data_IF_369128656639
#
_entry.id   IF_369128656639
#
_cell.length_a   1.000
_cell.length_b   1.000
_cell.length_c   1.000
_cell.angle_alpha   90.00
_cell.angle_beta   90.00
_cell.angle_gamma   90.00
#
_symmetry.space_group_name_H-M   'P 1'
#
loop_
_entity.id
_entity.type
_entity.pdbx_description
1 polymer ?
#
# COMPACT_ATOMS: atom_id res chain seq x y z
N UNK A 1 7.34 -22.37 3.49
CA UNK A 1 6.83 -21.34 4.48
C UNK A 1 7.44 -20.38 4.93
N UNK A 2 7.09 -18.78 4.78
CA UNK A 2 7.15 -17.71 5.24
C UNK A 2 7.30 -18.16 7.29
N UNK A 3 8.61 -17.63 7.59
CA UNK A 3 8.87 -17.37 8.88
C UNK A 3 7.80 -16.40 9.39
N UNK A 4 7.19 -16.14 10.66
CA UNK A 4 6.49 -15.11 11.09
C UNK A 4 6.82 -13.93 11.12
N UNK A 5 8.37 -14.32 11.63
CA UNK A 5 9.24 -12.97 11.83
C UNK A 5 9.30 -12.31 10.76
N UNK A 6 9.66 -13.06 9.80
CA UNK A 6 9.88 -12.49 8.06
C UNK A 6 8.94 -11.66 7.87
N UNK A 7 7.48 -12.58 7.53
CA UNK A 7 6.28 -11.76 7.67
C UNK A 7 6.21 -10.23 8.28
N UNK A 8 6.72 -10.42 9.65
CA UNK A 8 6.59 -9.49 9.87
C UNK A 8 7.69 -8.62 9.58
N UNK A 9 8.81 -8.64 9.52
CA UNK A 9 9.85 -7.55 9.03
C UNK A 9 9.04 -7.02 7.29
N UNK A 10 8.69 -7.93 6.50
CA UNK A 10 8.02 -7.38 5.67
C UNK A 10 6.77 -6.73 5.17
N UNK A 11 6.20 -6.79 6.02
CA UNK A 11 4.72 -5.89 6.54
C UNK A 11 5.44 -4.35 7.00
N UNK A 12 6.58 -4.62 8.25
CA UNK A 12 6.63 -3.26 8.23
C UNK A 12 7.15 -2.47 7.17
N UNK A 13 8.38 -3.43 6.24
CA UNK A 13 8.91 -2.40 5.13
C UNK A 13 7.67 -1.87 4.06
N UNK A 14 6.71 -2.19 4.09
CA UNK A 14 5.62 -1.98 3.18
C UNK A 14 4.69 -0.78 3.87
N UNK A 15 4.43 -1.15 5.30
CA UNK A 15 3.87 0.01 5.79
C UNK A 15 4.75 1.14 5.94
N UNK A 16 6.54 1.48 6.06
CA UNK A 16 7.60 2.11 6.29
C UNK A 16 7.17 3.24 4.41
N UNK A 17 7.39 2.18 3.51
CA UNK A 17 7.11 2.42 2.14
C UNK A 17 5.79 3.32 1.98
N UNK A 18 4.49 2.62 2.30
CA UNK A 18 3.52 3.54 2.26
C UNK A 18 3.49 5.03 3.19
N UNK A 19 3.98 4.95 4.45
CA UNK A 19 4.42 6.10 4.95
C UNK A 19 5.16 7.22 4.33
N UNK A 20 6.61 6.79 3.92
CA UNK A 20 7.25 7.99 3.41
C UNK A 20 6.46 8.21 1.77
N UNK A 21 6.07 7.36 1.35
CA UNK A 21 5.66 7.45 0.10
C UNK A 21 4.06 8.68 0.02
N UNK A 22 3.17 8.75 1.18
CA UNK A 22 2.31 9.31 1.63
C UNK A 22 2.84 10.91 1.92
N UNK A 23 4.10 10.95 3.04
CA UNK A 23 4.83 11.97 2.99
C UNK A 23 5.05 13.07 1.85
N UNK A 24 5.94 11.86 0.66
CA UNK A 24 6.55 12.66 -0.19
C UNK A 24 5.51 13.36 -1.23
N UNK A 25 4.20 12.64 -1.62
CA UNK A 25 2.95 13.09 -1.85
C UNK A 25 2.53 14.35 -1.24
N UNK A 26 2.68 14.66 -0.48
CA UNK A 26 2.41 16.09 0.38
C UNK A 26 3.59 16.99 0.48
N UNK A 27 4.69 16.78 0.44
CA UNK A 27 5.50 17.67 0.00
C UNK A 27 5.86 18.14 -1.65
N UNK A 28 5.13 17.13 -2.35
CA UNK A 28 5.55 17.67 -3.92
C UNK A 28 4.16 18.39 -4.32
N UNK A 29 2.99 18.28 -3.42
CA UNK A 29 1.86 18.87 -3.29
C UNK A 29 1.87 20.46 -3.11
N UNK A 30 2.56 20.17 -1.78
CA UNK A 30 2.99 21.41 -1.01
C UNK A 30 3.21 22.43 -2.27
N UNK A 31 4.64 22.13 -2.64
CA UNK A 31 5.47 22.81 -3.54
C UNK A 31 4.61 23.19 -4.92
N UNK A 32 4.09 22.36 -5.51
CA UNK A 32 3.04 22.74 -6.85
C UNK A 32 2.06 23.77 -6.23
N UNK A 33 1.29 23.29 -5.30
CA UNK A 33 -0.04 24.37 -4.70
C UNK A 33 0.05 25.49 -4.32
N UNK A 34 1.77 26.13 -3.86
CA UNK A 34 2.19 26.66 -3.08
C UNK A 34 1.37 26.86 -1.18
N UNK A 35 0.94 25.45 -0.74
CA UNK A 35 0.45 25.53 0.23
C UNK A 35 1.16 25.43 1.07
N UNK A 36 0.64 26.39 2.01
CA UNK A 36 1.62 26.78 3.57
C UNK A 36 1.61 25.72 4.07
N UNK A 37 2.17 24.28 4.19
CA UNK A 37 2.11 22.93 5.32
C UNK A 37 2.92 22.72 6.44
N UNK A 38 2.94 24.17 6.89
CA UNK A 38 4.11 24.20 7.71
C UNK A 38 2.65 23.46 9.50
N UNK A 39 1.64 23.48 9.24
CA UNK A 39 0.50 22.37 9.99
C UNK A 39 1.20 21.09 10.20
N UNK A 40 2.77 20.65 9.30
CA UNK A 40 2.63 19.44 9.83
C UNK A 40 3.48 19.10 11.72
N UNK A 41 3.51 20.56 12.22
CA UNK A 41 3.75 20.34 13.52
C UNK A 41 1.98 20.16 14.14
N UNK A 42 1.43 20.16 13.61
CA UNK A 42 -0.25 20.34 14.52
C UNK A 42 -0.76 18.96 13.91
N UNK A 43 -0.46 18.14 13.09
CA UNK A 43 -0.60 16.87 13.26
C UNK A 43 0.38 15.92 14.39
N UNK A 44 -0.26 15.54 15.88
CA UNK A 44 0.45 14.85 16.55
C UNK A 44 0.21 13.66 16.16
N UNK A 45 0.97 12.84 16.76
CA UNK A 45 0.79 11.48 17.72
C UNK A 45 -0.07 10.18 16.12
N UNK A 46 -1.12 9.74 16.44
CA UNK A 46 -1.81 8.95 16.13
C UNK A 46 -2.68 9.36 14.51
N UNK A 47 -2.51 10.63 14.39
CA UNK A 47 -2.97 11.05 12.95
C UNK A 47 -2.03 10.95 12.12
N UNK A 48 -0.35 11.30 12.51
CA UNK A 48 0.24 10.63 11.12
C UNK A 48 0.35 9.60 10.82
N UNK A 49 0.38 8.53 11.77
CA UNK A 49 0.50 7.23 11.90
C UNK A 49 -0.99 6.73 10.80
N UNK A 50 -1.51 7.19 10.85
CA UNK A 50 -3.05 6.76 9.73
C UNK A 50 -2.59 7.75 8.40
N UNK A 51 -2.49 9.15 8.91
CA UNK A 51 -2.78 9.85 7.51
C UNK A 51 -1.73 9.52 6.68
N UNK A 52 -0.52 9.64 6.51
CA UNK A 52 0.70 9.47 5.81
C UNK A 52 0.59 7.55 5.25
N UNK A 53 0.06 6.66 6.14
CA UNK A 53 0.06 5.69 5.09
C UNK A 53 -1.25 5.41 3.95
N UNK A 54 -2.63 6.15 4.80
CA UNK A 54 -4.09 6.75 3.75
C UNK A 54 -2.96 6.73 2.30
N UNK A 55 -2.77 8.22 2.50
CA UNK A 55 -2.18 9.45 1.36
C UNK A 55 -0.94 8.36 0.39
N UNK A 56 -0.24 7.67 1.26
CA UNK A 56 0.54 6.83 0.38
C UNK A 56 -0.28 5.60 -0.35
N UNK A 57 -1.09 5.15 0.39
CA UNK A 57 -2.04 3.96 -0.41
C UNK A 57 -2.68 4.91 -1.99
N UNK A 58 -3.48 6.22 -1.42
CA UNK A 58 -3.97 6.87 -2.39
C UNK A 58 -2.76 7.11 -3.70
N UNK A 59 -1.28 7.56 -3.12
CA UNK A 59 -0.69 7.94 -4.29
C UNK A 59 -0.11 6.29 -5.51
N UNK A 60 0.42 5.50 -4.01
CA UNK A 60 0.69 4.30 -4.66
C UNK A 60 -0.21 3.63 -5.86
N UNK A 61 -1.27 3.66 -5.23
CA UNK A 61 -2.49 3.10 -5.72
C UNK A 61 -2.92 3.59 -7.28
N UNK A 62 -2.86 4.83 -7.41
CA UNK A 62 -3.01 5.86 -8.41
C UNK A 62 -2.14 5.52 -9.52
N UNK A 63 -0.91 6.10 -9.09
CA UNK A 63 0.38 5.48 -9.76
C UNK A 63 0.63 4.07 -10.25
N UNK A 64 -0.17 3.11 -9.69
CA UNK A 64 0.32 2.01 -10.62
C UNK A 64 -1.30 1.44 -11.29
N UNK A 65 -1.88 2.14 -11.43
CA UNK A 65 -3.47 2.23 -12.10
C UNK A 65 -2.57 2.91 -13.58
N UNK A 66 -2.46 4.50 -13.49
CA UNK A 66 -1.95 5.12 -14.95
C UNK A 66 -0.38 4.19 -15.69
N UNK A 67 0.15 3.66 -14.52
CA UNK A 67 1.39 2.75 -15.09
C UNK A 67 0.68 1.70 -15.53
N UNK A 68 -0.20 0.74 -15.25
CA UNK A 68 -0.79 -0.11 -16.31
C UNK A 68 -1.60 0.13 -17.07
N UNK A 69 -2.14 1.30 -17.50
CA UNK A 69 -2.35 1.57 -18.93
C UNK A 69 -1.01 1.24 -20.39
N UNK A 70 -0.12 1.29 -19.75
CA UNK A 70 1.30 1.73 -20.40
C UNK A 70 2.28 0.25 -20.77
N UNK A 71 2.20 -0.11 -19.30
CA UNK A 71 2.97 -1.33 -19.26
C UNK A 71 2.84 -2.63 -17.68
N UNK A 72 2.30 -3.47 -18.29
CA UNK A 72 1.80 -5.07 -17.08
C UNK A 72 2.53 -4.10 -15.96
N UNK A 73 1.85 -4.49 -14.85
CA UNK A 73 2.68 -4.08 -13.16
C UNK A 73 4.28 -5.13 -12.97
N UNK A 74 4.12 -6.28 -13.59
CA UNK A 74 4.96 -6.95 -13.18
C UNK A 74 6.54 -6.57 -13.75
N UNK A 75 6.06 -5.24 -14.67
CA UNK A 75 7.44 -4.49 -15.31
C UNK A 75 8.10 -3.65 -13.96
N UNK A 76 9.69 -3.97 -14.26
CA UNK A 76 10.44 -3.45 -12.71
C UNK A 76 10.37 -2.10 -12.95
N UNK A 77 10.04 -1.38 -14.35
CA UNK A 77 9.83 -0.10 -14.04
C UNK A 77 8.39 0.39 -12.94
N UNK A 78 7.25 -0.22 -12.87
CA UNK A 78 6.88 -0.19 -11.83
C UNK A 78 7.22 0.50 -10.17
N UNK A 79 8.73 -0.04 -10.14
CA UNK A 79 9.38 0.37 -8.88
C UNK A 79 9.89 1.87 -8.83
N UNK A 80 9.92 2.30 -10.22
CA UNK A 80 10.15 3.79 -10.31
C UNK A 80 9.62 4.91 -9.12
N UNK A 81 8.14 4.46 -8.66
CA UNK A 81 7.39 4.94 -7.61
C UNK A 81 8.36 5.01 -6.31
N UNK A 82 8.95 4.19 -6.03
CA UNK A 82 10.11 4.36 -4.88
C UNK A 82 10.65 5.41 -4.89
N UNK A 83 11.39 5.52 -5.84
CA UNK A 83 12.49 6.82 -5.92
C UNK A 83 11.48 8.01 -5.78
N UNK A 84 10.04 8.44 -5.23
CA UNK A 84 10.02 9.30 -4.71
C UNK A 84 10.19 9.42 -2.86
N UNK A 85 10.38 8.28 -2.73
CA UNK A 85 10.82 7.88 -1.20
C UNK A 85 11.92 9.06 -0.85
N UNK A 86 12.95 9.27 -1.59
CA UNK A 86 14.36 10.25 -2.02
C UNK A 86 14.14 11.59 -1.55
N UNK A 87 12.63 11.91 -1.83
CA UNK A 87 12.11 13.33 -1.64
C UNK A 87 12.11 13.83 0.20
N UNK A 88 11.78 12.59 1.14
CA UNK A 88 12.24 12.58 2.47
C UNK A 88 13.30 12.87 2.92
N UNK A 89 14.33 12.56 2.23
CA UNK A 89 16.20 13.36 2.19
C UNK A 89 15.98 14.41 2.81
N UNK A 90 15.53 15.28 2.01
CA UNK A 90 15.72 16.84 1.37
C UNK A 90 14.78 17.53 2.78
N UNK A 91 14.07 16.33 3.67
CA UNK A 91 12.89 17.03 4.84
C UNK A 91 13.19 15.84 5.69
N UNK A 92 14.04 16.44 6.66
CA UNK A 92 13.76 15.21 7.64
C UNK A 92 12.83 14.62 8.40
N UNK A 93 13.01 14.14 8.74
CA UNK A 93 11.83 13.36 9.12
C UNK A 93 12.07 13.33 10.99
N UNK A 94 11.07 13.90 11.71
CA UNK A 94 11.88 13.74 13.75
C UNK A 94 11.60 12.50 14.07
N UNK A 95 12.67 12.27 14.46
CA UNK A 95 12.59 11.17 15.07
C UNK A 95 11.30 10.45 16.01
N UNK A 96 10.65 11.44 16.42
CA UNK A 96 9.65 11.20 17.58
C UNK A 96 8.27 10.39 16.17
N UNK A 97 8.52 11.07 15.39
CA UNK A 97 7.23 10.37 13.97
C UNK A 97 7.61 9.02 13.96
N UNK A 98 8.69 8.65 13.79
CA UNK A 98 8.90 7.29 13.35
C UNK A 98 8.74 6.37 14.37
N UNK A 99 9.22 7.06 15.90
CA UNK A 99 8.94 6.02 17.13
C UNK A 99 7.58 6.04 17.10
N UNK A 100 6.41 6.85 17.13
CA UNK A 100 5.33 6.27 16.73
C UNK A 100 4.98 5.29 15.97
N UNK A 101 5.40 4.86 14.82
CA UNK A 101 4.81 3.57 14.05
C UNK A 101 5.87 2.26 15.02
N UNK A 102 6.43 2.33 15.65
CA UNK A 102 6.85 1.05 16.83
C UNK A 102 5.77 0.94 17.70
N UNK A 103 5.27 2.40 18.15
CA UNK A 103 4.46 1.96 19.45
C UNK A 103 3.06 1.00 18.54
N UNK A 104 2.54 1.07 17.21
CA UNK A 104 1.84 0.10 16.91
C UNK A 104 1.76 -1.30 16.80
N UNK A 105 3.31 -1.37 16.76
CA UNK A 105 4.04 -3.33 16.86
C UNK A 105 2.98 -4.16 17.01
N UNK A 106 2.33 -3.95 18.38
CA UNK A 106 1.64 -4.91 19.19
C UNK A 106 0.49 -5.08 18.22
N UNK A 107 -0.15 -3.95 17.78
CA UNK A 107 -1.31 -4.41 16.79
C UNK A 107 -1.53 -5.08 15.93
N UNK A 108 -0.35 -5.41 14.94
CA UNK A 108 0.28 -5.49 13.55
C UNK A 108 0.64 -6.81 13.69
N UNK A 109 1.55 -7.14 15.28
CA UNK A 109 1.72 -8.68 15.56
C UNK A 109 0.49 -9.45 16.01
N UNK A 110 -0.51 -8.94 16.42
CA UNK A 110 -1.72 -9.18 16.73
C UNK A 110 -2.78 -9.88 15.32
N UNK A 111 -2.32 -8.79 14.79
CA UNK A 111 -2.97 -9.11 13.29
C UNK A 111 -2.34 -9.74 12.30
N UNK A 112 -1.46 -9.90 12.27
CA UNK A 112 -0.22 -10.86 11.59
C UNK A 112 -0.59 -12.54 12.12
N UNK A 113 -0.36 -12.47 13.37
CA UNK A 113 -0.62 -13.67 14.14
C UNK A 113 -2.13 -14.65 13.28
N UNK A 114 -3.07 -13.47 13.44
CA UNK A 114 -4.67 -14.06 13.05
C UNK A 114 -4.97 -14.31 11.66
N UNK A 115 -3.83 -13.67 10.90
CA UNK A 115 -4.20 -13.74 9.00
C UNK A 115 -2.70 -15.38 8.91
N UNK A 116 -2.16 -15.33 9.82
CA UNK A 116 -0.84 -16.42 9.09
C UNK A 116 -1.72 -17.58 8.36
N UNK A 117 -2.68 -18.04 8.90
CA UNK A 117 -3.23 -19.67 8.09
C UNK A 117 -4.41 -18.96 7.59
N UNK A 118 -5.18 -17.92 6.91
CA UNK A 118 -6.02 -17.35 6.64
C UNK A 118 -6.18 -17.91 4.83
N UNK A 119 -7.37 -18.93 5.05
CA UNK A 119 -7.95 -19.26 3.38
C UNK A 119 -8.35 -18.31 2.43
N UNK A 120 -7.94 -18.38 1.38
CA UNK A 120 -8.83 -17.21 0.79
C UNK A 120 -10.48 -17.54 -0.03
N UNK A 121 -11.21 -16.82 0.28
CA UNK A 121 -12.42 -16.96 0.00
C UNK A 121 -12.74 -17.57 -1.19
N UNK A 122 -13.60 -18.08 -1.89
CA UNK A 122 -14.26 -18.55 -2.96
C UNK A 122 -13.79 -17.46 -3.86
N UNK A 123 -14.69 -16.56 -3.62
CA UNK A 123 -14.56 -15.34 -4.56
C UNK A 123 -13.23 -14.83 -5.36
N UNK A 124 -12.17 -14.80 -4.49
CA UNK A 124 -10.81 -14.27 -4.24
C UNK A 124 -10.32 -15.45 -5.52
N UNK A 125 -10.71 -16.67 -5.53
CA UNK A 125 -9.86 -17.99 -6.56
C UNK A 125 -11.15 -17.43 -8.33
N UNK A 126 -12.13 -17.41 -7.85
CA UNK A 126 -12.69 -16.84 -8.97
C UNK A 126 -13.13 -15.71 -9.75
N UNK A 127 -12.36 -14.69 -9.49
CA UNK A 127 -12.55 -13.12 -10.32
C UNK A 127 -11.26 -12.16 -9.50
N UNK A 128 -11.18 -12.38 -8.40
CA UNK A 128 -9.89 -11.51 -7.44
C UNK A 128 -8.37 -11.68 -7.92
N UNK A 129 -8.17 -12.63 -7.86
CA UNK A 129 -7.20 -13.69 -7.97
C UNK A 129 -6.48 -13.24 -9.69
N UNK A 130 -7.47 -13.72 -10.23
CA UNK A 130 -7.60 -13.78 -11.42
C UNK A 130 -7.00 -12.09 -12.34
N UNK A 131 -8.13 -11.47 -11.59
CA UNK A 131 -8.28 -10.02 -12.13
C UNK A 131 -6.51 -9.49 -12.00
N UNK A 132 -6.03 -9.97 -10.43
CA UNK A 132 -4.56 -9.55 -10.30
C UNK A 132 -3.74 -9.77 -11.04
N UNK A 133 -3.99 -11.04 -11.61
CA UNK A 133 -2.95 -11.68 -12.41
C UNK A 133 -3.02 -11.19 -13.88
N UNK A 134 -3.65 -10.74 -14.29
CA UNK A 134 -4.18 -9.95 -15.49
C UNK A 134 -3.40 -8.63 -15.30
N UNK A 135 -3.49 -7.78 -14.16
CA UNK A 135 -2.69 -6.86 -14.12
C UNK A 135 -1.31 -6.68 -14.22
N UNK A 136 -0.90 -7.79 -13.65
CA UNK A 136 0.65 -7.90 -13.38
C UNK A 136 1.29 -8.47 -14.98
N UNK A 137 0.18 -9.44 -15.75
CA UNK A 137 0.62 -9.84 -17.33
C UNK A 137 0.24 -9.23 -18.06
N UNK A 138 -0.47 -7.64 -18.12
CA UNK A 138 -0.79 -7.33 -19.15
C UNK A 138 -1.19 -5.79 -18.74
N UNK A 139 -1.46 -4.73 -19.78
CA UNK A 139 -2.03 -3.83 -19.54
C UNK A 139 -3.24 -3.81 -19.37
N UNK A 140 -4.14 -2.41 -19.05
CA UNK A 140 -5.37 -2.33 -18.94
C UNK A 140 -6.18 -2.76 -20.52
N UNK A 141 -6.97 -3.68 -20.07
CA UNK A 141 -7.72 -4.19 -21.38
C UNK A 141 -9.23 -3.71 -21.43
N UNK A 142 -9.77 -2.71 -22.34
CA UNK A 142 -10.74 -2.21 -22.42
C UNK A 142 -11.84 -3.76 -23.03
N UNK A 143 -12.55 -3.49 -22.22
CA UNK A 143 -14.19 -4.62 -22.51
C UNK A 143 -13.70 -5.73 -21.98
N UNK A 144 -12.78 -6.04 -20.63
CA UNK A 144 -12.67 -7.45 -19.72
C UNK A 144 -14.24 -7.69 -19.08
N UNK A 145 -15.14 -6.41 -18.78
CA UNK A 145 -16.31 -6.74 -18.39
C UNK A 145 -17.15 -7.60 -19.05
N UNK A 146 -16.70 -7.31 -20.43
CA UNK A 146 -18.05 -8.38 -21.37
C UNK A 146 -17.47 -9.85 -21.65
N UNK A 147 -16.30 -10.18 -20.80
CA UNK A 147 -16.28 -11.49 -21.19
C UNK A 147 -16.71 -12.50 -20.03
N UNK A 148 -16.56 -11.56 -18.49
CA UNK A 148 -17.39 -11.75 -17.24
C UNK A 148 -17.58 -10.50 -16.40
N UNK A 149 -18.64 -10.20 -15.93
CA UNK A 149 -18.75 -9.29 -15.55
C UNK A 149 -18.00 -8.58 -14.06
N UNK A 150 -17.66 -9.64 -13.45
CA UNK A 150 -16.54 -8.82 -12.29
C UNK A 150 -15.43 -8.62 -12.42
N UNK A 151 -15.02 -8.94 -13.88
CA UNK A 151 -13.92 -8.26 -14.08
C UNK A 151 -13.59 -7.00 -14.12
N UNK A 152 -14.97 -6.23 -14.75
CA UNK A 152 -15.16 -4.72 -14.48
C UNK A 152 -14.97 -3.76 -13.19
N UNK A 153 -14.71 -5.05 -12.33
CA UNK A 153 -14.65 -4.29 -10.74
C UNK A 153 -12.96 -3.95 -10.73
N UNK A 154 -12.57 -2.50 -11.26
CA UNK A 154 -11.13 -2.20 -11.29
C UNK A 154 -11.62 -1.20 -9.74
N UNK A 155 -10.29 -1.19 -8.73
CA UNK A 155 -9.97 -0.39 -8.01
C UNK A 155 -8.62 -0.34 -7.44
N UNK A 156 -8.27 0.91 -6.76
CA UNK A 156 -7.10 0.86 -6.06
C UNK A 156 -6.67 -0.33 -5.29
N UNK A 157 -7.31 -0.96 -4.80
CA UNK A 157 -7.08 -1.92 -4.11
C UNK A 157 -6.42 -3.21 -4.53
N UNK A 158 -7.09 -3.26 -6.00
CA UNK A 158 -6.43 -4.23 -6.74
C UNK A 158 -5.31 -4.51 -6.76
N UNK A 159 -5.24 -2.88 -8.12
CA UNK A 159 -3.68 -2.96 -8.31
C UNK A 159 -2.99 -2.78 -6.79
N UNK A 160 -2.80 -2.51 -6.04
CA UNK A 160 -1.69 -2.44 -5.00
C UNK A 160 -1.72 -3.95 -4.17
N UNK A 161 -3.12 -4.91 -4.27
CA UNK A 161 -3.05 -6.09 -4.14
C UNK A 161 -1.81 -6.88 -5.27
N UNK A 162 -2.75 -6.59 -6.36
CA UNK A 162 -1.63 -7.08 -7.42
C UNK A 162 -0.27 -6.58 -7.26
N UNK A 163 0.20 -5.44 -7.00
CA UNK A 163 1.81 -5.18 -6.59
C UNK A 163 1.65 -6.11 -5.65
N UNK A 164 1.50 -6.41 -4.28
CA UNK A 164 1.91 -7.13 -3.49
C UNK A 164 2.45 -8.53 -4.15
N UNK A 165 1.63 -9.06 -4.76
CA UNK A 165 1.97 -10.56 -5.21
C UNK A 165 3.15 -10.61 -5.81
N UNK A 166 4.42 -9.88 -5.78
CA UNK A 166 5.48 -9.82 -6.03
C UNK A 166 6.25 -11.21 -6.33
N UNK A 167 6.31 -12.19 -4.90
CA UNK A 167 7.00 -13.27 -5.16
C UNK A 167 6.17 -14.51 -4.97
N UNK A 168 4.76 -14.20 -5.62
CA UNK A 168 3.48 -14.96 -5.52
C UNK A 168 3.25 -15.63 -4.52
N UNK A 169 3.62 -14.84 -3.28
CA UNK A 169 3.43 -15.13 -2.07
C UNK A 169 1.57 -14.67 -1.72
N UNK A 170 0.96 -15.16 -1.64
CA UNK A 170 -0.38 -14.96 -1.06
C UNK A 170 -0.44 -14.25 0.35
N UNK A 171 0.20 -14.62 1.18
CA UNK A 171 0.66 -14.03 2.59
C UNK A 171 0.72 -12.31 2.50
N UNK A 172 1.03 -11.60 1.49
CA UNK A 172 1.78 -10.07 0.93
C UNK A 172 0.18 -9.66 1.08
N UNK A 173 -0.81 -9.94 -0.02
CA UNK A 173 -2.05 -9.56 -0.45
C UNK A 173 -2.63 -9.65 0.95
N UNK A 174 -2.69 -10.03 2.09
CA UNK A 174 -3.38 -9.46 2.65
C UNK A 174 -3.08 -8.46 4.22
N UNK A 175 -1.97 -7.74 3.75
CA UNK A 175 -0.88 -6.76 4.21
C UNK A 175 -2.10 -5.18 3.87
N UNK A 176 -2.63 -5.27 2.45
CA UNK A 176 -3.32 -3.91 2.61
C UNK A 176 -5.08 -4.04 3.81
N UNK A 177 -5.27 -4.89 3.91
CA UNK A 177 -6.51 -5.78 5.12
C UNK A 177 -6.41 -4.84 6.02
N UNK A 178 -4.68 -5.80 6.94
CA UNK A 178 -4.29 -5.37 8.44
C UNK A 178 -4.05 -3.77 8.48
N UNK A 179 -3.20 -3.22 7.31
CA UNK A 179 -3.27 -1.82 7.22
C UNK A 179 -4.31 -1.39 7.73
N UNK A 180 -5.77 -1.37 6.48
CA UNK A 180 -6.82 -0.87 7.20
C UNK A 180 -7.48 -1.15 8.28
N UNK A 181 -7.43 -2.15 8.45
CA UNK A 181 -7.67 -2.76 10.29
C UNK A 181 -7.05 -2.53 11.70
N UNK A 182 -5.69 -2.05 10.92
CA UNK A 182 -4.73 -1.58 12.41
C UNK A 182 -4.92 0.02 12.25
N UNK A 183 -5.43 0.43 11.48
CA UNK A 183 -6.20 1.80 11.55
C UNK A 183 -6.98 1.93 12.51
N UNK A 184 -8.22 1.01 12.34
CA UNK A 184 -8.88 1.23 12.94
C UNK A 184 -8.81 1.04 14.42
N UNK A 185 -7.92 -0.29 15.01
CA UNK A 185 -7.39 -0.27 16.55
C UNK A 185 -6.20 0.94 16.76
N UNK A 186 -5.56 1.35 15.86
CA UNK A 186 -4.74 2.50 16.74
C UNK A 186 -6.01 4.27 16.17
N UNK A 187 -6.66 3.79 16.19
CA UNK A 187 -7.54 5.15 16.04
C UNK A 187 -8.41 4.89 17.24
N UNK A 188 -8.70 3.43 18.23
CA UNK A 188 -9.49 3.42 19.13
C UNK A 188 -8.81 4.33 20.28
#
# INVERSE_FOLDING_TARGET
MDNMVFLLIKFYIFFVILFLLGRAFIIINSKIFKLNFHEESKLQGIDIQIFYPVLGIFFLGNFLYIFNYFLPLKNKLSYLILLFIFINFKHPIYYEKLKGILKTLPIYIILLATSYDINFHYDAGLYHLNNQLWLLESNIVAGFSNIYGPYGVSSIYEYLSAFLWLDRSFMLVHFLSLVFIGFFYTFL
#
